data_IF_764485709803
#
_entry.id   IF_764485709803
#
_cell.length_a   1.000
_cell.length_b   1.000
_cell.length_c   1.000
_cell.angle_alpha   90.00
_cell.angle_beta   90.00
_cell.angle_gamma   90.00
#
_symmetry.space_group_name_H-M   'P 1'
#
loop_
_entity.id
_entity.type
_entity.pdbx_description
1 polymer ?
#
# COMPACT_ATOMS: atom_id res chain seq x y z
N UNK A 1 -69.69 -39.00 17.72
CA UNK A 1 -69.18 -38.10 16.59
C UNK A 1 -67.76 -37.44 16.95
N UNK A 2 -66.82 -37.84 16.82
CA UNK A 2 -65.63 -37.58 17.56
C UNK A 2 -64.53 -36.42 16.36
N UNK A 3 -64.39 -35.47 16.44
CA UNK A 3 -63.52 -34.56 15.30
C UNK A 3 -62.34 -34.54 15.70
N UNK A 4 -61.15 -35.20 14.89
CA UNK A 4 -59.74 -34.91 14.72
C UNK A 4 -59.14 -33.89 14.66
N UNK A 5 -58.91 -32.89 15.85
CA UNK A 5 -58.22 -31.83 15.79
C UNK A 5 -56.86 -32.03 14.71
N UNK A 6 -56.31 -31.65 13.76
CA UNK A 6 -55.26 -31.62 13.27
C UNK A 6 -53.93 -30.66 13.74
N UNK A 7 -52.77 -31.07 14.44
CA UNK A 7 -51.83 -30.32 14.80
C UNK A 7 -50.70 -30.07 13.84
N UNK A 8 -51.06 -29.05 13.22
CA UNK A 8 -49.53 -28.82 12.20
C UNK A 8 -48.65 -28.44 12.90
N UNK A 9 -47.62 -29.41 12.70
CA UNK A 9 -46.34 -28.83 13.67
C UNK A 9 -45.59 -27.89 12.27
N UNK A 10 -45.42 -26.84 12.43
CA UNK A 10 -44.36 -26.04 11.65
C UNK A 10 -42.89 -26.07 12.38
N UNK A 11 -42.00 -27.18 11.48
CA UNK A 11 -40.36 -26.77 11.60
C UNK A 11 -40.09 -25.41 11.38
N UNK A 12 -39.93 -24.75 12.55
CA UNK A 12 -38.82 -23.44 11.74
C UNK A 12 -37.50 -23.74 11.88
N UNK A 13 -37.40 -23.88 10.65
CA UNK A 13 -35.68 -24.15 10.09
C UNK A 13 -35.06 -22.82 10.60
N UNK A 14 -33.89 -22.96 12.02
CA UNK A 14 -33.30 -21.98 12.20
C UNK A 14 -32.07 -22.47 11.19
N UNK A 15 -31.91 -21.33 10.30
CA UNK A 15 -30.88 -20.68 9.47
C UNK A 15 -30.19 -20.03 10.06
N UNK A 16 -29.35 -21.26 10.61
CA UNK A 16 -27.45 -21.15 11.20
C UNK A 16 -26.76 -20.07 9.71
N UNK A 17 -26.52 -19.20 10.52
CA UNK A 17 -25.62 -18.23 9.52
C UNK A 17 -24.26 -18.99 9.49
N UNK A 18 -23.96 -19.55 8.03
CA UNK A 18 -22.64 -20.47 7.67
C UNK A 18 -22.11 -19.00 7.84
N UNK A 19 -20.57 -19.13 8.65
CA UNK A 19 -19.90 -18.29 8.36
C UNK A 19 -19.21 -18.88 7.10
N UNK A 20 -18.98 -17.51 6.09
CA UNK A 20 -18.56 -17.41 5.15
C UNK A 20 -16.74 -18.09 5.27
N UNK A 21 -16.25 -19.35 4.64
CA UNK A 21 -15.22 -19.85 4.92
C UNK A 21 -14.01 -19.27 4.03
N UNK A 22 -13.39 -18.75 5.18
CA UNK A 22 -12.05 -18.06 4.49
C UNK A 22 -11.69 -19.08 3.34
N UNK A 23 -11.65 -18.50 2.45
CA UNK A 23 -11.12 -19.33 1.07
C UNK A 23 -9.57 -18.70 0.47
N UNK A 24 -8.79 -19.52 -0.21
CA UNK A 24 -7.36 -18.86 -0.70
C UNK A 24 -8.13 -18.56 -1.87
N UNK A 25 -6.69 -17.00 -1.74
CA UNK A 25 -7.17 -16.67 -3.21
C UNK A 25 -5.87 -15.27 -3.68
N UNK A 26 -5.58 -14.73 -4.53
CA UNK A 26 -4.61 -14.09 -4.67
C UNK A 26 -4.55 -12.34 -4.45
N UNK A 27 -3.78 -11.52 -4.52
CA UNK A 27 -3.34 -10.27 -4.83
C UNK A 27 -1.97 -9.87 -5.66
N UNK A 28 -1.96 -8.69 -6.39
CA UNK A 28 -1.04 -8.52 -7.06
C UNK A 28 -0.39 -7.50 -6.10
N UNK A 29 1.00 -6.96 -6.03
CA UNK A 29 1.98 -5.70 -5.83
C UNK A 29 2.39 -5.26 -6.99
N UNK A 30 2.34 -3.72 -7.03
CA UNK A 30 3.71 -3.71 -8.02
C UNK A 30 3.95 -1.87 -7.02
N UNK A 31 4.79 -1.43 -7.65
CA UNK A 31 5.10 -0.03 -7.31
C UNK A 31 6.32 0.63 -7.92
N UNK A 32 6.65 2.28 -8.23
CA UNK A 32 8.49 2.85 -8.21
C UNK A 32 8.03 2.52 -10.12
N UNK A 33 7.07 2.95 -10.26
CA UNK A 33 7.27 2.62 -12.37
C UNK A 33 5.79 3.38 -12.93
N UNK A 34 6.08 3.79 -13.92
CA UNK A 34 7.29 3.53 -14.48
C UNK A 34 7.91 4.72 -14.41
N UNK A 35 9.55 4.52 -14.57
CA UNK A 35 10.24 5.83 -14.21
C UNK A 35 11.19 6.24 -15.93
N UNK A 36 10.33 7.66 -16.18
CA UNK A 36 11.14 8.21 -17.58
C UNK A 36 12.20 8.84 -17.03
N UNK A 37 13.59 9.27 -17.93
CA UNK A 37 14.47 9.92 -18.23
C UNK A 37 14.00 11.25 -18.83
N UNK A 38 14.05 12.30 -17.81
CA UNK A 38 13.81 13.64 -18.77
C UNK A 38 14.26 13.80 -19.89
N UNK A 39 13.97 13.99 -21.01
CA UNK A 39 14.24 14.89 -21.94
C UNK A 39 14.54 13.72 -23.17
N UNK A 40 14.26 12.15 -22.98
CA UNK A 40 14.56 10.94 -23.62
C UNK A 40 13.32 10.45 -23.83
N UNK A 41 12.11 11.00 -24.98
CA UNK A 41 10.77 11.16 -25.04
C UNK A 41 10.87 9.27 -25.72
N UNK A 42 12.06 8.94 -26.12
CA UNK A 42 12.23 7.38 -26.89
C UNK A 42 12.30 6.12 -25.34
N UNK A 43 12.90 6.35 -24.58
CA UNK A 43 12.88 5.75 -23.15
C UNK A 43 11.72 6.04 -22.51
N UNK A 44 11.38 7.43 -22.52
CA UNK A 44 9.65 7.07 -21.59
C UNK A 44 9.09 6.49 -22.53
N UNK A 45 8.70 6.23 -23.93
CA UNK A 45 7.59 5.76 -24.45
C UNK A 45 7.75 3.80 -24.27
N UNK A 46 9.26 3.69 -23.94
CA UNK A 46 9.38 2.27 -23.84
C UNK A 46 9.25 1.97 -22.31
N UNK A 47 9.50 2.74 -21.17
CA UNK A 47 8.74 2.40 -19.97
C UNK A 47 7.89 2.52 -19.94
N UNK A 48 6.52 3.11 -21.03
CA UNK A 48 5.44 3.18 -20.64
C UNK A 48 4.97 2.00 -21.01
N UNK A 49 5.48 1.12 -21.82
CA UNK A 49 4.98 0.27 -22.94
C UNK A 49 5.16 -1.16 -22.48
N UNK A 50 6.28 -1.26 -21.53
CA UNK A 50 6.40 -2.48 -20.43
C UNK A 50 5.68 -1.88 -19.21
N UNK A 51 5.06 -0.84 -18.70
CA UNK A 51 4.25 -0.60 -17.62
C UNK A 51 2.66 -1.42 -18.35
N UNK A 52 2.72 -1.00 -19.60
CA UNK A 52 1.42 -1.90 -20.23
C UNK A 52 1.46 -3.23 -20.23
N UNK A 53 2.72 -3.87 -20.75
CA UNK A 53 2.68 -5.39 -20.82
C UNK A 53 2.80 -5.92 -19.18
N UNK A 54 3.17 -5.27 -18.18
CA UNK A 54 2.84 -5.82 -17.18
C UNK A 54 1.68 -5.87 -16.68
N UNK A 55 0.75 -4.58 -16.65
CA UNK A 55 -0.92 -4.57 -16.28
C UNK A 55 -1.76 -5.51 -17.10
N UNK A 56 -1.53 -6.09 -18.58
CA UNK A 56 -1.76 -7.02 -19.33
C UNK A 56 -1.82 -8.71 -18.86
N UNK A 57 -0.43 -8.55 -17.80
CA UNK A 57 -0.28 -9.71 -17.68
C UNK A 57 -0.53 -9.84 -15.97
N UNK A 58 -0.99 -8.45 -15.22
CA UNK A 58 -1.75 -8.75 -13.93
C UNK A 58 -2.98 -9.37 -14.03
N UNK A 59 -3.86 -8.02 -15.20
CA UNK A 59 -5.39 -8.53 -15.77
C UNK A 59 -5.48 -10.14 -15.90
N UNK A 60 -4.39 -10.37 -16.68
CA UNK A 60 -4.24 -12.09 -17.06
C UNK A 60 -4.32 -13.28 -15.82
N UNK A 61 -3.85 -12.81 -14.69
CA UNK A 61 -3.88 -13.62 -13.45
C UNK A 61 -4.84 -13.75 -12.76
N UNK A 62 -6.01 -12.84 -13.19
CA UNK A 62 -7.12 -12.53 -12.58
C UNK A 62 -7.41 -12.54 -10.77
N UNK A 63 -6.56 -11.44 -10.25
CA UNK A 63 -6.09 -11.43 -9.02
C UNK A 63 -7.57 -10.97 -7.99
N UNK A 64 -8.00 -10.94 -7.12
CA UNK A 64 -9.14 -10.22 -6.53
C UNK A 64 -8.77 -8.71 -6.02
N UNK A 65 -8.00 -8.52 -6.31
CA UNK A 65 -7.04 -7.04 -6.30
C UNK A 65 -6.17 -6.82 -6.87
N UNK A 66 -5.30 -5.94 -7.01
CA UNK A 66 -4.18 -5.16 -7.03
C UNK A 66 -3.54 -3.73 -6.19
N UNK A 67 -2.67 -3.84 -5.96
CA UNK A 67 -1.95 -2.56 -5.04
C UNK A 67 -0.66 -1.99 -5.61
N UNK A 68 -1.08 -0.49 -5.80
CA UNK A 68 -0.05 0.43 -6.54
C UNK A 68 0.63 1.06 -5.18
N UNK A 69 2.17 0.70 -4.85
CA UNK A 69 2.88 0.92 -4.07
C UNK A 69 3.33 2.79 -3.79
N UNK A 70 2.99 3.25 -4.87
CA UNK A 70 3.51 4.65 -4.58
C UNK A 70 4.52 4.73 -6.08
N UNK A 71 5.04 6.39 -6.35
CA UNK A 71 5.86 6.26 -7.26
C UNK A 71 5.46 5.96 -8.95
N UNK A 72 4.50 6.67 -9.46
CA UNK A 72 3.67 6.89 -10.83
C UNK A 72 4.81 7.40 -11.42
N UNK A 73 6.06 8.37 -11.16
CA UNK A 73 6.69 8.82 -11.82
C UNK A 73 8.29 8.96 -11.17
N UNK A 74 9.63 9.23 -11.94
CA UNK A 74 10.84 9.43 -11.30
C UNK A 74 11.12 10.50 -10.32
N UNK A 75 11.78 10.22 -9.50
CA UNK A 75 11.58 11.87 -8.33
C UNK A 75 12.25 13.50 -9.40
N UNK A 76 12.97 12.88 -10.71
CA UNK A 76 13.63 13.94 -11.51
C UNK A 76 12.54 14.20 -12.91
N UNK A 77 11.46 13.16 -12.46
CA UNK A 77 10.49 14.19 -13.88
C UNK A 77 10.14 15.61 -13.14
N UNK A 78 9.50 16.11 -13.90
CA UNK A 78 8.21 17.29 -13.75
C UNK A 78 7.17 16.89 -13.05
N UNK A 79 6.67 17.28 -12.15
CA UNK A 79 5.45 17.66 -11.40
C UNK A 79 4.47 17.99 -11.84
N UNK A 80 4.25 17.76 -13.73
CA UNK A 80 3.01 18.22 -14.25
C UNK A 80 2.06 17.53 -13.97
N UNK A 81 1.09 18.14 -14.65
CA UNK A 81 -0.51 17.56 -14.49
C UNK A 81 -0.44 16.81 -15.67
N UNK A 82 0.23 16.57 -16.61
CA UNK A 82 0.46 15.58 -17.57
C UNK A 82 1.23 14.40 -17.06
N UNK A 83 1.98 14.64 -16.33
CA UNK A 83 2.90 13.44 -15.89
C UNK A 83 2.22 12.81 -14.64
N UNK A 84 1.81 13.62 -13.81
CA UNK A 84 1.37 13.09 -12.25
C UNK A 84 0.06 12.79 -12.47
N UNK A 85 -0.92 13.39 -13.01
CA UNK A 85 -2.51 12.96 -13.06
C UNK A 85 -2.92 12.50 -13.82
N UNK A 86 -2.86 12.77 -15.44
CA UNK A 86 -3.48 11.92 -16.56
C UNK A 86 -2.66 11.13 -17.02
N UNK A 87 -1.24 10.69 -17.12
CA UNK A 87 -0.67 9.89 -17.26
C UNK A 87 -1.02 8.38 -16.56
N UNK A 88 -1.06 9.12 -15.23
CA UNK A 88 -1.32 8.38 -14.06
C UNK A 88 -3.05 6.90 -14.17
N UNK A 89 -3.79 8.44 -14.33
CA UNK A 89 -4.81 7.89 -14.62
C UNK A 89 -4.96 7.09 -15.75
N UNK A 90 -4.40 7.09 -16.77
CA UNK A 90 -4.86 6.36 -18.04
C UNK A 90 -3.79 5.05 -17.76
N UNK A 91 -3.18 5.26 -16.73
CA UNK A 91 -2.15 3.90 -16.49
C UNK A 91 -3.67 2.89 -15.32
N UNK A 92 -4.48 3.74 -14.82
CA UNK A 92 -5.05 2.82 -13.37
C UNK A 92 -6.65 2.49 -14.24
N UNK A 93 -6.85 3.41 -15.34
CA UNK A 93 -8.16 2.79 -15.99
C UNK A 93 -7.75 1.73 -16.76
N UNK A 94 -6.82 0.89 -16.70
CA UNK A 94 -5.89 -0.15 -17.92
C UNK A 94 -6.33 -1.70 -16.54
N UNK A 95 -6.38 -1.32 -15.56
CA UNK A 95 -7.18 -2.58 -14.76
C UNK A 95 -8.18 -2.89 -14.94
N UNK A 96 -8.65 -4.36 -15.21
CA UNK A 96 -10.35 -5.09 -15.03
C UNK A 96 -10.38 -5.36 -13.85
N UNK A 97 -9.76 -5.47 -12.83
CA UNK A 97 -9.71 -5.86 -11.62
C UNK A 97 -9.90 -4.69 -10.57
N UNK A 98 -10.13 -4.75 -9.48
CA UNK A 98 -10.01 -3.65 -8.17
C UNK A 98 -8.61 -3.17 -8.24
N UNK A 99 -8.13 -1.82 -7.69
CA UNK A 99 -6.52 -1.06 -8.15
C UNK A 99 -6.72 -0.12 -6.42
N UNK A 100 -5.96 -0.73 -5.38
CA UNK A 100 -5.65 0.26 -4.63
C UNK A 100 -4.84 1.07 -4.25
N UNK A 101 -4.87 2.29 -4.23
CA UNK A 101 -3.31 3.12 -4.69
C UNK A 101 -2.93 3.31 -3.11
N UNK A 102 -1.72 3.69 -2.88
CA UNK A 102 -0.70 4.59 -1.23
C UNK A 102 0.06 5.49 -2.53
N UNK A 103 0.09 6.87 -2.15
CA UNK A 103 0.99 7.61 -2.98
C UNK A 103 2.58 7.30 -2.62
N UNK A 104 3.14 7.38 -3.23
CA UNK A 104 4.73 7.66 -3.00
C UNK A 104 5.46 8.93 -2.62
N UNK A 105 6.52 9.48 -2.62
CA UNK A 105 7.75 10.40 -2.53
C UNK A 105 7.69 11.35 -3.89
N UNK A 106 7.48 10.78 -5.11
CA UNK A 106 7.95 11.00 -5.99
C UNK A 106 6.72 12.08 -6.52
N UNK A 107 5.47 11.68 -6.50
CA UNK A 107 4.13 12.50 -7.11
C UNK A 107 3.69 13.90 -6.11
N UNK A 108 4.61 13.96 -5.17
CA UNK A 108 4.08 15.34 -4.24
C UNK A 108 5.60 15.68 -3.69
N UNK A 109 5.82 14.72 -3.18
CA UNK A 109 6.87 15.34 -1.65
C UNK A 109 8.34 15.68 -2.55
N UNK A 110 8.94 15.03 -3.46
CA UNK A 110 9.75 15.55 -4.26
C UNK A 110 10.11 16.98 -5.34
N UNK A 111 8.41 16.67 -5.49
CA UNK A 111 8.04 17.96 -6.13
C UNK A 111 8.78 19.78 -6.18
N UNK A 112 8.83 19.81 -4.91
CA UNK A 112 9.46 21.10 -4.73
C UNK A 112 10.92 21.45 -4.96
N UNK A 113 11.54 20.12 -5.58
CA UNK A 113 13.17 20.13 -5.96
C UNK A 113 12.72 21.05 -7.37
N UNK A 114 13.52 21.57 -7.62
CA UNK A 114 14.22 22.56 -8.85
C UNK A 114 14.22 21.24 -10.07
N UNK A 115 14.71 20.22 -9.53
CA UNK A 115 14.84 18.76 -10.78
C UNK A 115 12.96 18.51 -11.34
N UNK A 116 12.41 18.66 -10.30
CA UNK A 116 11.05 18.16 -10.38
C UNK A 116 10.04 19.64 -10.80
N UNK A 117 10.69 20.68 -11.12
CA UNK A 117 10.10 21.63 -11.51
C UNK A 117 9.58 22.95 -10.19
N UNK A 118 9.76 22.44 -9.08
CA UNK A 118 9.64 23.33 -8.12
C UNK A 118 8.34 23.44 -7.84
N UNK A 119 7.23 22.76 -7.63
CA UNK A 119 6.31 22.95 -7.08
C UNK A 119 5.80 22.93 -5.93
N UNK A 120 4.53 23.49 -5.24
CA UNK A 120 4.00 23.15 -3.74
C UNK A 120 3.60 21.52 -3.60
N UNK A 121 4.53 21.28 -2.53
CA UNK A 121 4.62 19.84 -2.56
C UNK A 121 2.73 19.47 -1.90
N UNK A 122 2.75 20.27 -1.02
CA UNK A 122 1.68 20.10 -0.15
C UNK A 122 0.00 20.44 -1.29
N UNK A 123 -0.06 21.50 -2.55
CA UNK A 123 -0.77 21.60 -2.97
C UNK A 123 -1.40 20.52 -3.91
N UNK A 124 -0.26 19.85 -4.13
CA UNK A 124 -0.07 18.43 -5.40
C UNK A 124 -0.66 17.52 -4.61
N UNK A 125 -0.45 17.20 -3.25
CA UNK A 125 -0.66 16.44 -2.09
C UNK A 125 -2.62 16.80 -2.46
N UNK A 126 -2.98 17.89 -1.87
CA UNK A 126 -4.48 18.20 -1.92
C UNK A 126 -4.72 17.80 -3.71
N UNK A 127 -4.15 17.98 -4.63
CA UNK A 127 -4.63 17.46 -5.83
C UNK A 127 -4.83 15.85 -5.99
N UNK A 128 -3.41 15.15 -5.50
CA UNK A 128 -3.76 13.58 -5.49
C UNK A 128 -5.03 13.15 -5.36
N UNK A 129 -5.60 13.89 -3.79
CA UNK A 129 -6.49 13.28 -3.50
C UNK A 129 -7.68 13.40 -3.68
N UNK A 130 -7.71 15.10 -4.25
CA UNK A 130 -9.10 14.58 -5.29
C UNK A 130 -9.48 13.95 -6.58
N UNK A 131 -7.75 13.56 -6.94
CA UNK A 131 -8.33 12.61 -8.58
C UNK A 131 -8.22 11.44 -8.43
N UNK A 132 -7.23 11.13 -7.26
CA UNK A 132 -7.53 9.26 -6.93
C UNK A 132 -8.61 8.52 -5.89
N UNK A 133 -8.42 9.89 -4.80
CA UNK A 133 -9.26 9.61 -3.66
C UNK A 133 -10.68 10.39 -3.37
N UNK A 134 -11.21 10.48 -4.39
CA UNK A 134 -12.53 11.15 -3.98
C UNK A 134 -13.32 10.02 -3.49
N UNK A 135 -13.75 9.37 -3.66
CA UNK A 135 -14.43 8.14 -3.33
C UNK A 135 -14.11 6.96 -2.25
N UNK A 136 -14.79 6.61 -1.69
CA UNK A 136 -14.57 5.27 -0.62
C UNK A 136 -14.39 4.36 -1.31
N UNK A 137 -14.19 3.81 -2.39
CA UNK A 137 -13.73 2.94 -3.40
C UNK A 137 -12.16 2.67 -3.98
N UNK A 138 -12.43 1.52 -4.44
CA UNK A 138 -10.64 1.61 -5.12
C UNK A 138 -11.25 2.02 -6.63
N UNK A 139 -9.47 2.34 -7.16
CA UNK A 139 -9.59 2.00 -9.11
C UNK A 139 -9.71 1.10 -9.74
N UNK A 140 -10.18 1.28 -10.94
CA UNK A 140 -9.85 0.34 -11.44
C UNK A 140 -11.27 0.50 -12.79
N UNK A 141 -11.15 -0.67 -13.87
CA UNK A 141 -12.90 -0.67 -14.57
C UNK A 141 -13.69 -1.33 -13.12
N UNK A 142 -13.23 -2.37 -12.54
CA UNK A 142 -14.10 -2.84 -11.28
C UNK A 142 -13.74 -1.95 -10.35
N UNK A 143 -14.31 -2.05 -9.33
CA UNK A 143 -14.01 -1.04 -8.12
C UNK A 143 -14.32 -2.39 -6.67
N UNK A 144 -13.87 -1.43 -5.87
CA UNK A 144 -14.35 -2.71 -4.40
C UNK A 144 -14.56 -1.20 -3.49
N UNK A 145 -15.42 -1.13 -2.29
CA UNK A 145 -15.40 -0.56 -1.23
C UNK A 145 -14.03 -0.46 -0.46
N UNK A 146 -14.13 0.33 0.37
CA UNK A 146 -12.93 0.89 1.45
C UNK A 146 -13.42 1.54 2.29
N UNK A 147 -13.05 1.37 3.50
CA UNK A 147 -13.42 2.02 4.82
C UNK A 147 -11.98 3.38 4.78
N UNK A 148 -12.01 4.35 4.73
CA UNK A 148 -11.46 5.46 4.54
C UNK A 148 -10.66 5.87 6.30
N UNK A 149 -9.91 6.46 6.89
CA UNK A 149 -9.68 6.91 8.04
C UNK A 149 -10.18 8.03 7.84
N UNK A 150 -10.00 8.96 6.97
CA UNK A 150 -11.21 10.11 7.18
C UNK A 150 -12.64 10.27 7.34
N UNK A 151 -13.60 9.08 6.88
CA UNK A 151 -14.21 8.82 7.25
C UNK A 151 -14.85 8.55 8.68
N UNK A 152 -14.30 8.09 8.96
CA UNK A 152 -14.42 7.12 10.44
C UNK A 152 -13.74 7.49 11.51
N UNK A 153 -12.89 8.45 11.73
CA UNK A 153 -11.74 9.01 12.77
C UNK A 153 -12.43 10.59 12.55
N UNK A 154 -12.92 11.24 13.22
CA UNK A 154 -13.23 13.04 13.47
C UNK A 154 -11.88 13.74 13.69
N UNK A 155 -11.06 12.82 14.15
CA UNK A 155 -9.66 13.44 14.51
C UNK A 155 -9.38 13.85 13.24
N UNK A 156 -9.21 13.08 12.00
CA UNK A 156 -8.09 12.92 11.14
C UNK A 156 -9.31 12.80 9.48
N UNK A 157 -9.94 13.90 9.39
CA UNK A 157 -10.71 14.00 8.51
C UNK A 157 -10.15 13.86 6.87
N UNK A 158 -8.68 14.12 7.26
CA UNK A 158 -7.86 14.80 5.94
C UNK A 158 -7.38 13.41 5.32
N UNK A 159 -7.15 12.41 5.74
CA UNK A 159 -6.44 11.46 5.33
C UNK A 159 -7.05 10.21 4.31
N UNK A 160 -7.66 10.65 3.41
CA UNK A 160 -8.67 9.85 2.58
C UNK A 160 -7.90 8.79 2.18
N UNK A 161 -6.41 8.43 2.04
CA UNK A 161 -5.55 7.78 1.46
C UNK A 161 -5.66 6.45 2.06
N UNK A 162 -5.03 6.98 3.50
CA UNK A 162 -5.49 5.86 4.25
C UNK A 162 -6.88 4.90 4.32
N UNK A 163 -6.65 3.56 3.61
CA UNK A 163 -8.02 2.34 3.70
C UNK A 163 -7.79 1.47 4.22
N UNK A 164 -8.36 0.83 4.64
CA UNK A 164 -8.50 -0.36 5.19
C UNK A 164 -9.89 -0.88 4.33
N UNK A 165 -9.79 -2.61 4.30
CA UNK A 165 -10.57 -3.62 4.05
C UNK A 165 -10.78 -4.59 4.36
N UNK A 166 -11.40 -5.85 4.26
CA UNK A 166 -11.37 -7.75 4.84
C UNK A 166 -11.99 -7.93 3.23
N UNK A 167 -11.06 -9.15 3.16
CA UNK A 167 -11.21 -10.05 2.27
C UNK A 167 -10.89 -11.39 2.95
N UNK A 168 -11.63 -12.40 2.68
CA UNK A 168 -11.77 -13.83 2.98
C UNK A 168 -11.02 -14.08 4.47
N UNK A 169 -11.12 -13.53 5.53
CA UNK A 169 -10.49 -13.06 7.41
C UNK A 169 -9.04 -12.37 7.14
N UNK A 170 -8.83 -12.23 6.12
CA UNK A 170 -7.52 -10.86 6.39
C UNK A 170 -7.74 -9.58 5.89
N UNK A 171 -7.28 -8.80 6.79
CA UNK A 171 -7.70 -7.29 6.80
C UNK A 171 -6.63 -6.56 6.40
N UNK A 172 -6.88 -5.43 5.74
CA UNK A 172 -5.67 -4.94 4.63
C UNK A 172 -5.76 -3.84 5.06
N UNK A 173 -4.59 -2.86 4.84
CA UNK A 173 -4.72 -1.40 4.87
C UNK A 173 -3.54 -0.57 4.35
N UNK A 174 -3.86 0.59 3.80
CA UNK A 174 -2.77 1.42 3.12
C UNK A 174 -2.40 2.43 4.43
N UNK A 175 -1.00 2.71 4.74
CA UNK A 175 -0.98 3.93 5.17
C UNK A 175 -0.10 4.66 4.78
N UNK A 176 -0.18 6.04 4.33
CA UNK A 176 0.53 6.76 3.81
C UNK A 176 1.66 7.29 4.24
N UNK A 177 2.71 6.79 4.35
CA UNK A 177 4.18 6.78 4.51
C UNK A 177 5.06 6.62 3.28
N UNK A 178 5.63 7.95 2.91
CA UNK A 178 6.67 7.93 1.71
C UNK A 178 8.19 7.93 2.19
N UNK A 179 9.07 8.14 0.92
CA UNK A 179 10.60 8.14 1.12
C UNK A 179 10.83 9.65 1.35
N UNK A 180 11.74 10.00 1.22
CA UNK A 180 12.39 11.26 1.52
C UNK A 180 12.08 11.43 3.05
N UNK A 181 12.32 10.87 3.66
CA UNK A 181 12.44 10.90 5.37
C UNK A 181 10.92 11.45 5.66
N UNK A 182 9.69 10.83 4.93
CA UNK A 182 8.20 11.03 5.28
C UNK A 182 7.88 12.21 5.36
N UNK A 183 8.43 12.89 4.63
CA UNK A 183 8.27 14.58 4.15
C UNK A 183 8.63 15.40 5.67
N UNK A 184 9.46 14.33 6.28
CA UNK A 184 9.75 15.45 7.99
C UNK A 184 10.84 16.18 7.25
N UNK A 185 11.05 17.99 7.44
CA UNK A 185 11.73 19.05 6.98
C UNK A 185 12.79 19.00 7.84
N UNK A 186 13.90 18.82 7.09
CA UNK A 186 15.47 18.94 7.87
C UNK A 186 15.87 19.79 8.52
N UNK A 187 16.07 19.61 9.49
CA UNK A 187 16.89 20.66 10.43
C UNK A 187 17.70 21.65 10.47
N UNK A 188 18.39 21.33 8.76
CA UNK A 188 19.26 22.65 8.09
C UNK A 188 19.26 22.21 7.18
N UNK A 189 19.50 23.83 5.97
CA UNK A 189 18.96 23.51 4.67
C UNK A 189 17.59 23.77 4.20
N UNK A 190 17.41 23.67 2.83
CA UNK A 190 16.06 24.18 2.26
C UNK A 190 15.32 23.23 3.10
N UNK A 191 13.75 23.51 3.32
CA UNK A 191 12.56 22.80 3.61
C UNK A 191 11.97 22.35 2.48
N UNK A 192 11.42 21.30 2.07
CA UNK A 192 9.95 21.33 1.37
C UNK A 192 8.59 22.56 1.71
N UNK A 193 8.29 23.05 1.16
CA UNK A 193 6.97 23.77 1.76
C UNK A 193 6.27 23.12 2.02
N UNK A 194 5.38 23.64 3.75
CA UNK A 194 4.53 23.39 3.85
C UNK A 194 4.51 22.08 4.60
N UNK A 195 6.14 21.32 4.92
CA UNK A 195 6.48 19.90 5.42
C UNK A 195 6.52 19.91 7.19
N UNK A 196 6.40 21.41 7.32
CA UNK A 196 6.53 21.38 8.77
C UNK A 196 4.96 21.17 9.49
N UNK A 197 3.99 21.47 8.83
CA UNK A 197 3.09 21.53 9.16
C UNK A 197 2.38 20.13 8.79
N UNK A 198 2.67 19.62 7.76
CA UNK A 198 1.79 18.83 6.97
C UNK A 198 2.75 17.00 7.74
N UNK A 199 3.79 16.98 7.77
CA UNK A 199 4.52 15.82 8.41
C UNK A 199 4.38 15.12 9.84
N UNK A 200 3.79 16.19 10.74
CA UNK A 200 3.32 15.86 12.24
C UNK A 200 2.19 15.27 12.34
N UNK A 201 1.41 16.02 11.53
CA UNK A 201 -0.09 15.73 11.38
C UNK A 201 -0.18 14.27 10.72
N UNK A 202 0.32 14.16 9.70
CA UNK A 202 0.16 12.89 8.92
C UNK A 202 1.01 11.95 9.43
N UNK A 203 2.21 11.99 10.51
CA UNK A 203 2.86 11.11 11.08
C UNK A 203 1.91 10.96 12.76
N UNK A 204 1.14 11.21 13.18
CA UNK A 204 0.49 11.43 13.94
C UNK A 204 -1.25 10.09 13.39
N UNK A 205 -1.44 11.05 12.54
CA UNK A 205 -2.65 10.23 11.80
C UNK A 205 -2.57 8.80 11.50
N UNK A 206 -1.32 8.16 11.01
CA UNK A 206 -1.08 6.90 10.32
C UNK A 206 -0.61 6.19 11.83
N UNK A 207 -0.36 6.48 12.43
CA UNK A 207 -0.22 5.69 14.18
C UNK A 207 -1.12 5.45 14.46
N UNK A 208 -2.63 6.48 14.69
CA UNK A 208 -3.35 6.26 14.84
C UNK A 208 -4.23 5.14 13.73
N UNK A 209 -4.19 5.42 12.77
CA UNK A 209 -4.32 4.53 11.67
C UNK A 209 -4.12 2.89 12.08
N UNK A 210 -2.50 2.92 12.00
CA UNK A 210 -2.40 1.57 12.33
C UNK A 210 -3.01 0.81 13.27
N UNK A 211 -2.79 1.17 14.76
CA UNK A 211 -3.48 0.84 16.04
C UNK A 211 -5.44 0.87 15.40
N UNK A 212 -5.90 1.32 14.42
CA UNK A 212 -7.12 0.92 14.60
C UNK A 212 -7.66 0.17 13.45
N UNK A 213 -6.43 -0.09 12.57
CA UNK A 213 -6.88 -1.44 11.88
C UNK A 213 -6.01 -2.44 12.28
N UNK A 214 -5.08 -2.78 13.29
CA UNK A 214 -4.71 -3.90 13.64
C UNK A 214 -6.21 -3.96 14.91
N UNK A 215 -6.80 -3.07 15.60
CA UNK A 215 -8.01 -3.50 16.72
C UNK A 215 -9.18 -3.70 15.82
N UNK A 216 -9.37 -3.81 14.54
CA UNK A 216 -10.20 -4.12 13.64
C UNK A 216 -9.71 -5.92 13.24
N UNK A 217 -8.87 -6.57 13.38
CA UNK A 217 -7.80 -7.40 12.64
C UNK A 217 -8.61 -8.22 14.24
N UNK A 218 -8.06 -7.71 15.20
CA UNK A 218 -8.84 -7.91 16.58
C UNK A 218 -9.68 -7.98 16.78
N UNK A 219 -11.00 -7.69 16.38
CA UNK A 219 -12.14 -7.51 16.72
C UNK A 219 -12.87 -8.29 15.86
N UNK A 220 -12.59 -8.63 14.22
CA UNK A 220 -13.29 -9.79 13.48
C UNK A 220 -12.26 -10.68 13.45
N UNK A 221 -11.06 -10.53 14.13
CA UNK A 221 -10.79 -12.12 14.69
C UNK A 221 -9.75 -13.15 13.23
N UNK A 222 -9.57 -11.89 12.63
CA UNK A 222 -8.59 -12.05 11.15
C UNK A 222 -7.36 -12.58 10.94
N UNK A 223 -7.06 -13.91 10.71
CA UNK A 223 -6.16 -14.93 10.71
C UNK A 223 -4.78 -14.16 10.36
N UNK A 224 -4.67 -13.03 9.57
CA UNK A 224 -3.52 -12.20 9.36
C UNK A 224 -3.96 -10.95 9.22
N UNK A 225 -2.84 -9.90 8.96
CA UNK A 225 -2.94 -8.37 8.69
C UNK A 225 -1.82 -7.98 7.11
N UNK A 226 -2.38 -7.28 6.74
CA UNK A 226 -2.05 -6.85 5.39
C UNK A 226 -1.63 -5.27 5.87
N UNK A 227 -0.43 -5.23 5.90
CA UNK A 227 0.23 -3.66 5.58
C UNK A 227 0.96 -2.71 4.40
N UNK A 228 0.29 -1.96 3.66
CA UNK A 228 1.06 -1.24 2.33
C UNK A 228 1.18 0.21 2.47
N UNK A 229 2.52 0.41 2.63
CA UNK A 229 2.98 1.78 2.33
C UNK A 229 4.08 1.97 1.18
N UNK A 230 4.44 2.70 1.17
CA UNK A 230 5.96 3.36 0.23
C UNK A 230 7.49 3.12 0.36
N UNK A 231 7.41 3.79 1.34
CA UNK A 231 9.05 4.31 1.98
C UNK A 231 9.55 2.89 2.49
N UNK A 232 10.87 3.03 2.25
CA UNK A 232 11.73 1.61 2.51
C UNK A 232 12.29 2.02 4.31
N UNK A 233 11.40 2.09 5.16
CA UNK A 233 11.51 2.29 6.83
C UNK A 233 12.74 1.31 7.41
N UNK A 234 13.88 1.21 6.26
CA UNK A 234 14.90 -0.26 6.83
C UNK A 234 15.75 0.43 6.33
N UNK A 235 16.03 1.16 5.14
CA UNK A 235 17.31 2.37 4.60
C UNK A 235 18.11 2.12 5.40
N UNK A 236 18.03 2.78 6.15
CA UNK A 236 19.33 2.96 7.03
C UNK A 236 19.79 1.67 7.88
N UNK A 237 18.94 0.48 8.27
CA UNK A 237 19.60 -0.68 8.93
C UNK A 237 20.18 -1.17 8.34
N UNK A 238 20.06 -1.05 6.72
CA UNK A 238 20.61 -2.05 5.74
C UNK A 238 22.19 -1.19 5.46
N UNK A 239 22.07 0.24 5.52
CA UNK A 239 23.07 1.32 4.47
C UNK A 239 23.92 1.95 5.35
N UNK A 240 23.16 1.89 6.68
CA UNK A 240 24.17 2.57 7.91
C UNK A 240 24.19 3.96 7.21
N UNK A 241 23.93 4.76 6.37
CA UNK A 241 23.26 6.12 6.09
C UNK A 241 21.68 6.22 5.60
N UNK A 242 21.68 7.37 5.43
CA UNK A 242 19.84 8.16 4.95
C UNK A 242 19.03 8.57 6.45
N UNK A 243 18.43 9.15 5.64
CA UNK A 243 16.97 9.86 7.16
C UNK A 243 16.09 9.13 7.28
N UNK A 244 15.92 8.68 8.64
CA UNK A 244 14.57 7.72 8.67
C UNK A 244 13.80 7.99 9.71
N UNK A 245 14.51 9.83 10.68
CA UNK A 245 13.84 9.61 12.37
C UNK A 245 12.60 10.03 11.72
N UNK A 246 12.01 10.41 10.40
CA UNK A 246 10.59 10.68 9.92
C UNK A 246 9.49 9.18 10.02
N UNK A 247 10.43 8.17 9.93
CA UNK A 247 9.39 7.19 9.96
C UNK A 247 9.54 6.17 11.24
N UNK A 248 10.23 6.57 12.00
CA UNK A 248 10.87 6.04 13.22
C UNK A 248 9.65 5.47 14.52
N UNK A 249 8.70 6.79 14.45
CA UNK A 249 7.40 6.67 15.29
C UNK A 249 6.50 5.82 14.48
N UNK A 250 6.30 5.67 13.40
CA UNK A 250 5.55 4.94 12.78
C UNK A 250 5.63 3.22 12.58
N UNK A 251 7.52 3.27 12.27
CA UNK A 251 7.67 1.65 12.55
C UNK A 251 7.60 1.41 13.66
N UNK A 252 7.86 1.77 14.90
CA UNK A 252 7.88 1.28 16.59
C UNK A 252 6.14 1.33 16.54
N UNK A 253 5.56 1.87 16.15
CA UNK A 253 4.10 1.43 16.08
C UNK A 253 3.52 0.57 15.60
N UNK A 254 3.68 0.06 14.47
CA UNK A 254 3.68 -1.18 13.46
C UNK A 254 4.65 -2.42 14.35
N UNK A 255 5.64 -2.24 15.20
CA UNK A 255 6.21 -3.33 15.56
C UNK A 255 5.15 -3.69 17.05
N UNK A 256 5.31 -2.41 18.05
CA UNK A 256 4.25 -2.87 19.02
C UNK A 256 2.72 -3.36 18.77
N UNK A 257 2.40 -3.28 17.76
CA UNK A 257 0.80 -3.67 17.15
C UNK A 257 1.02 -5.14 16.28
N UNK A 258 1.74 -5.10 16.00
CA UNK A 258 2.06 -6.41 15.59
C UNK A 258 2.49 -7.87 16.05
N UNK A 259 3.54 -7.40 17.42
CA UNK A 259 3.68 -7.56 18.88
C UNK A 259 2.46 -8.47 19.66
N UNK A 260 1.48 -7.39 19.37
CA UNK A 260 0.45 -7.87 20.10
C UNK A 260 -0.62 -8.61 19.71
N UNK A 261 -0.68 -8.76 18.06
CA UNK A 261 -1.48 -9.40 17.15
C UNK A 261 -1.13 -10.72 17.05
N UNK A 262 0.45 -11.20 17.59
CA UNK A 262 0.57 -12.42 17.64
C UNK A 262 -0.13 -13.58 16.33
N UNK A 263 -0.53 -12.89 15.24
CA UNK A 263 -0.63 -13.77 14.16
C UNK A 263 0.02 -13.01 12.93
N UNK A 264 0.07 -13.92 11.85
CA UNK A 264 0.81 -13.51 10.53
C UNK A 264 0.60 -11.71 9.84
N UNK A 265 1.33 -11.01 9.89
CA UNK A 265 1.04 -9.88 9.42
C UNK A 265 2.17 -9.86 8.70
N UNK A 266 2.18 -9.03 7.19
CA UNK A 266 2.63 -9.03 5.84
C UNK A 266 2.71 -7.17 5.77
N UNK A 267 4.01 -6.49 5.68
CA UNK A 267 4.21 -5.48 4.90
C UNK A 267 4.68 -5.13 3.96
N UNK A 268 4.05 -4.51 3.11
CA UNK A 268 4.22 -4.53 1.57
C UNK A 268 4.51 -3.05 1.22
N UNK A 269 6.06 -3.04 0.62
CA UNK A 269 6.00 -1.60 0.09
C UNK A 269 7.42 -1.43 -0.83
N UNK A 270 7.46 -0.54 -1.09
CA UNK A 270 8.40 0.41 -2.82
C UNK A 270 9.96 1.13 -2.10
N UNK A 271 10.24 1.64 -2.96
CA UNK A 271 10.92 2.79 -2.79
C UNK A 271 13.04 2.48 -2.58
N UNK A 272 12.98 1.30 -2.33
CA UNK A 272 14.45 0.98 -2.50
C UNK A 272 14.51 0.35 -4.05
N UNK A 273 13.20 -0.26 -4.89
CA UNK A 273 13.71 -0.41 -5.94
C UNK A 273 14.21 -1.79 -6.98
N UNK A 274 14.31 -3.04 -5.48
CA UNK A 274 14.62 -4.01 -5.73
C UNK A 274 13.50 -4.94 -4.98
N UNK A 275 13.48 -6.15 -5.50
CA UNK A 275 12.64 -7.63 -4.42
C UNK A 275 13.57 -7.64 -3.66
N UNK A 276 12.75 -7.92 -2.40
CA UNK A 276 13.59 -8.62 -1.33
C UNK A 276 11.91 -9.23 -0.55
N UNK A 277 12.67 -10.31 0.63
CA UNK A 277 11.11 -11.04 1.13
C UNK A 277 12.41 -10.91 2.05
N UNK A 278 12.07 -10.83 3.80
CA UNK A 278 12.68 -10.57 5.30
C UNK A 278 12.16 -10.34 6.20
N UNK A 279 12.59 -10.75 7.30
CA UNK A 279 12.01 -10.41 8.87
C UNK A 279 12.82 -9.35 9.76
N UNK A 280 12.67 -7.89 9.05
CA UNK A 280 13.88 -7.01 9.50
C UNK A 280 13.04 -6.48 10.92
N UNK A 281 11.79 -6.54 11.25
CA UNK A 281 11.08 -5.91 11.93
C UNK A 281 11.26 -6.24 13.90
N UNK A 282 11.52 -5.62 14.79
CA UNK A 282 12.09 -5.61 15.51
C UNK A 282 10.98 -4.78 16.68
N UNK A 283 10.93 -5.88 18.10
CA UNK A 283 10.43 -5.15 18.89
C UNK A 283 11.33 -4.01 20.04
N UNK A 284 10.21 -3.28 21.03
CA UNK A 284 11.18 -2.62 21.36
C UNK A 284 12.47 -3.13 22.99
N UNK A 285 12.61 -4.22 22.83
CA UNK A 285 13.35 -5.53 23.19
C UNK A 285 14.35 -5.68 22.28
N UNK A 286 14.53 -5.37 20.80
CA UNK A 286 15.43 -5.46 20.16
C UNK A 286 15.20 -6.98 19.33
N UNK A 287 14.04 -7.98 20.07
CA UNK A 287 14.07 -9.55 19.06
C UNK A 287 12.91 -8.81 18.14
N UNK A 288 13.63 -9.93 17.14
CA UNK A 288 12.71 -9.87 15.61
C UNK A 288 11.40 -10.50 15.80
N UNK A 289 10.48 -9.81 15.38
CA UNK A 289 9.05 -10.11 15.26
C UNK A 289 8.88 -11.17 14.18
N UNK A 290 9.03 -12.69 14.11
CA UNK A 290 9.13 -13.63 13.31
C UNK A 290 7.92 -13.92 12.59
N UNK A 291 6.87 -12.87 13.35
CA UNK A 291 5.23 -13.14 12.21
C UNK A 291 5.01 -11.93 11.89
N UNK A 292 6.37 -11.40 11.44
CA UNK A 292 6.42 -9.85 10.53
C UNK A 292 7.23 -9.99 8.86
N UNK A 293 6.27 -10.75 7.95
CA UNK A 293 6.84 -10.91 6.67
C UNK A 293 7.12 -9.39 5.82
N UNK A 294 8.59 -9.14 5.43
CA UNK A 294 8.59 -8.02 4.72
C UNK A 294 8.25 -8.63 3.52
N UNK A 295 7.78 -7.57 2.54
CA UNK A 295 8.14 -8.09 1.27
C UNK A 295 7.97 -6.51 0.33
N UNK A 296 9.54 -5.95 -0.31
CA UNK A 296 9.71 -5.27 -1.39
C UNK A 296 9.58 -5.74 -2.48
N UNK A 297 8.69 -4.52 -3.49
CA UNK A 297 8.51 -4.92 -4.67
C UNK A 297 9.55 -4.40 -5.24
N UNK A 298 10.29 -5.15 -6.63
CA UNK A 298 10.99 -4.62 -7.57
C UNK A 298 10.74 -3.24 -8.41
N UNK A 299 11.36 -2.52 -8.38
CA UNK A 299 10.77 -1.17 -9.29
C UNK A 299 11.95 -0.47 -10.06
N UNK A 300 11.96 0.62 -11.17
CA UNK A 300 12.65 1.26 -11.66
C UNK A 300 13.54 0.61 -12.80
N UNK A 301 14.33 -0.10 -13.04
CA UNK A 301 15.06 -0.89 -13.89
C UNK A 301 14.23 -2.19 -13.83
N UNK A 302 13.57 -2.43 -13.24
CA UNK A 302 13.12 -4.04 -13.15
C UNK A 302 11.27 -3.84 -12.69
N UNK A 303 10.81 -3.89 -13.78
CA UNK A 303 9.25 -3.47 -14.06
C UNK A 303 8.93 -4.82 -14.10
N UNK A 304 8.55 -5.65 -12.68
CA UNK A 304 7.58 -6.78 -12.51
C UNK A 304 6.46 -6.31 -10.83
N UNK A 305 5.95 -6.88 -11.41
CA UNK A 305 4.64 -7.18 -9.89
C UNK A 305 5.20 -7.96 -9.24
N UNK A 306 4.40 -8.18 -7.63
CA UNK A 306 4.77 -9.49 -6.79
C UNK A 306 3.58 -9.55 -7.08
N UNK A 307 3.21 -10.93 -7.30
CA UNK A 307 2.47 -12.38 -6.81
C UNK A 307 2.02 -12.84 -5.07
N UNK A 308 0.79 -12.70 -4.66
CA UNK A 308 0.76 -12.95 -2.77
C UNK A 308 -0.25 -13.31 -2.87
N UNK A 309 -0.04 -15.47 -2.78
CA UNK A 309 -1.10 -16.34 -2.81
C UNK A 309 -1.35 -16.26 -1.04
N UNK A 310 -2.73 -15.97 -0.89
CA UNK A 310 -3.08 -16.25 0.37
C UNK A 310 -3.92 -17.55 1.02
N UNK A 311 -3.32 -18.26 1.85
CA UNK A 311 -3.87 -19.04 2.64
C UNK A 311 -4.34 -18.39 4.05
N UNK A 312 -5.62 -18.56 4.42
CA UNK A 312 -5.97 -17.74 5.20
C UNK A 312 -5.91 -18.56 6.75
N UNK A 313 -5.71 -20.26 6.44
CA UNK A 313 -6.02 -20.81 7.05
C UNK A 313 -4.21 -21.74 7.69
N UNK A 314 -3.56 -21.40 6.83
CA UNK A 314 -2.29 -21.97 7.24
C UNK A 314 -1.57 -20.77 7.96
N UNK A 315 -0.80 -21.70 8.57
CA UNK A 315 0.24 -20.70 9.68
C UNK A 315 1.21 -19.85 9.06
N UNK A 316 1.66 -19.89 7.98
CA UNK A 316 2.21 -19.15 7.34
C UNK A 316 1.48 -18.88 6.25
N UNK A 317 0.53 -17.81 5.93
CA UNK A 317 -0.48 -17.74 5.10
C UNK A 317 -0.08 -17.03 3.37
N UNK A 318 1.26 -16.39 3.77
CA UNK A 318 1.59 -15.84 2.39
C UNK A 318 2.51 -16.35 1.63
N UNK A 319 2.15 -17.00 0.44
CA UNK A 319 3.43 -17.44 -0.64
C UNK A 319 3.69 -16.53 -1.76
N UNK A 320 4.96 -15.23 -1.92
CA UNK A 320 5.22 -14.61 -2.52
C UNK A 320 5.97 -15.22 -3.90
N UNK A 321 6.02 -14.26 -4.84
CA UNK A 321 6.51 -14.59 -5.97
C UNK A 321 6.51 -13.28 -6.97
N UNK A 322 8.09 -12.87 -7.84
CA UNK A 322 8.04 -12.08 -9.00
C UNK A 322 7.00 -12.47 -10.24
N UNK A 323 6.22 -11.34 -10.49
CA UNK A 323 5.16 -11.70 -11.85
C UNK A 323 5.80 -10.60 -12.82
N UNK A 324 5.85 -11.12 -13.96
CA UNK A 324 6.72 -10.50 -15.19
C UNK A 324 7.91 -10.97 -15.98
N UNK A 325 8.23 -10.49 -16.15
CA UNK A 325 9.61 -10.57 -17.10
C UNK A 325 10.82 -10.28 -16.67
N UNK A 326 11.80 -10.72 -15.93
CA UNK A 326 13.02 -9.90 -15.09
C UNK A 326 13.69 -9.22 -16.12
N UNK A 327 14.04 -7.78 -15.77
CA UNK A 327 14.74 -7.24 -16.34
C UNK A 327 15.86 -6.13 -15.85
N UNK A 328 16.99 -6.07 -15.95
CA UNK A 328 18.09 -5.73 -15.07
C UNK A 328 17.45 -5.36 -13.45
N UNK A 329 17.29 -6.86 -12.73
CA UNK A 329 17.36 -7.27 -11.31
C UNK A 329 18.24 -6.77 -10.00
N UNK A 330 17.78 -5.75 -9.42
CA UNK A 330 18.98 -5.46 -8.30
C UNK A 330 18.70 -6.51 -7.60
N UNK A 331 20.23 -6.57 -7.02
CA UNK A 331 20.24 -7.17 -5.30
C UNK A 331 19.73 -5.98 -4.53
N UNK A 332 19.93 -6.45 -3.24
CA UNK A 332 19.51 -5.99 -2.14
C UNK A 332 20.58 -4.86 -1.63
N UNK A 333 21.59 -4.08 -2.66
CA UNK A 333 22.94 -3.58 -2.68
C UNK A 333 22.30 -2.03 -1.98
N UNK A 334 22.96 -1.57 -1.25
CA UNK A 334 22.62 0.48 -1.11
C UNK A 334 23.81 0.83 -2.46
N UNK A 335 22.96 2.13 -2.80
CA UNK A 335 23.22 2.99 -4.45
C UNK A 335 25.18 3.28 -3.94
#
# INVERSE_FOLDING_TARGET
MLNPARVLFTLALLALPLAAQAQPFTFLAFGDMPYCRPGDAAHCEQEQRRLDTLIGRMNAAQPAFSVFLGDTKAGNEACTDAIVFVRTARWFGLFDHPLVYTPGDNEWTDCWQPRAGGHDPVAILARLRQAFFARPESLGRVTMPLTRQADIDPANTTFVENARWEHHGVVFATVHVVGSDNNRPPETGAQPPGAAEEFPARDAANRAWVAAAFAEAERTGASAMVLMFQSDMFFRDRCGFGDIEGVRATRAAIAEAAARFARPVLLLHGDSHFFLADYPLRDGSNRVLGNVLRVMVPGAEDIRAVRIEVDPTAAEPFAIAPLGIADRPRGPTCP
#
